data_IF_550509484001
#
_entry.id   IF_550509484001
#
_cell.length_a   1.000
_cell.length_b   1.000
_cell.length_c   1.000
_cell.angle_alpha   90.00
_cell.angle_beta   90.00
_cell.angle_gamma   90.00
#
_symmetry.space_group_name_H-M   'P 1'
#
loop_
_entity.id
_entity.type
_entity.pdbx_description
1 polymer ?
#
# COMPACT_ATOMS: atom_id res chain seq x y z
N UNK A 1 -14.52 16.89 -6.37
CA UNK A 1 -13.64 18.13 -5.94
C UNK A 1 -12.83 18.57 -6.64
N UNK A 2 -12.98 18.30 -8.62
CA UNK A 2 -12.84 18.10 -9.63
C UNK A 2 -11.43 18.74 -10.07
N UNK A 3 -10.44 18.46 -9.17
CA UNK A 3 -8.88 18.67 -9.19
C UNK A 3 -8.63 18.09 -10.54
N UNK A 4 -8.09 18.52 -11.49
CA UNK A 4 -7.51 17.80 -13.01
C UNK A 4 -6.14 17.13 -12.32
N UNK A 5 -6.03 15.98 -11.40
CA UNK A 5 -4.63 15.10 -11.66
C UNK A 5 -4.81 13.73 -12.42
N UNK A 6 -3.28 13.81 -12.58
CA UNK A 6 -2.57 12.57 -13.90
C UNK A 6 -3.17 11.56 -12.70
N UNK A 7 -2.13 11.09 -12.31
CA UNK A 7 -1.76 9.95 -11.64
C UNK A 7 -1.24 10.27 -9.96
N UNK A 8 -1.41 9.60 -8.76
CA UNK A 8 -1.58 9.56 -7.63
C UNK A 8 0.02 8.35 -7.08
N UNK A 9 1.15 8.84 -6.98
CA UNK A 9 2.33 8.12 -6.77
C UNK A 9 2.33 7.99 -4.60
N UNK A 10 2.59 6.59 -4.96
CA UNK A 10 2.50 6.17 -3.38
C UNK A 10 4.10 5.56 -3.22
N UNK A 11 4.67 7.11 -2.93
CA UNK A 11 6.22 6.43 -2.77
C UNK A 11 6.37 6.06 -1.13
N UNK A 12 6.83 4.65 -0.85
CA UNK A 12 7.27 3.76 0.25
C UNK A 12 8.71 2.92 0.55
N UNK A 13 8.86 3.69 1.52
CA UNK A 13 9.91 2.82 1.91
C UNK A 13 10.05 1.27 2.08
N UNK A 14 11.25 0.47 2.35
CA UNK A 14 11.03 -1.48 1.91
C UNK A 14 9.90 -1.47 2.79
N UNK A 15 8.92 -0.85 3.65
CA UNK A 15 7.88 -1.65 4.12
C UNK A 15 6.81 -1.06 2.83
N UNK A 16 6.72 -2.50 2.15
CA UNK A 16 5.60 -2.01 0.74
C UNK A 16 4.80 -2.80 0.34
N UNK A 17 3.98 -2.93 1.18
CA UNK A 17 2.73 -3.58 1.12
C UNK A 17 1.60 -3.02 -0.05
N UNK A 18 1.65 -1.50 -0.05
CA UNK A 18 1.16 -0.97 -1.15
C UNK A 18 1.26 -0.99 -2.12
N UNK A 19 2.95 -1.32 -2.35
CA UNK A 19 3.53 -1.30 -3.54
C UNK A 19 3.07 -3.17 -4.37
N UNK A 20 3.48 -4.04 -3.43
CA UNK A 20 2.79 -5.48 -3.76
C UNK A 20 1.56 -5.03 -3.76
N UNK A 21 0.78 -4.89 -3.21
CA UNK A 21 -0.83 -4.99 -3.74
C UNK A 21 -0.83 -4.22 -4.86
N UNK A 22 -0.56 -3.00 -5.30
CA UNK A 22 -0.60 -2.29 -6.77
C UNK A 22 0.16 -2.97 -7.53
N UNK A 23 0.93 -4.58 -7.46
CA UNK A 23 1.71 -4.80 -8.65
C UNK A 23 0.61 -5.96 -8.77
N UNK A 24 0.21 -7.15 -7.13
CA UNK A 24 -0.28 -8.14 -7.46
C UNK A 24 -1.71 -8.39 -6.99
N UNK A 25 -2.66 -7.29 -6.67
CA UNK A 25 -3.74 -7.61 -6.17
C UNK A 25 -3.78 -8.27 -4.57
N UNK A 26 -3.28 -9.00 -4.03
CA UNK A 26 -3.03 -9.15 -3.05
C UNK A 26 -2.04 -8.09 -1.37
N UNK A 27 -3.10 -7.88 -0.98
CA UNK A 27 -2.55 -7.40 0.19
C UNK A 27 -2.34 -7.98 1.78
N UNK A 28 -0.98 -8.44 1.98
CA UNK A 28 -1.08 -8.91 3.17
C UNK A 28 0.61 -8.39 3.73
N UNK A 29 0.11 -8.79 5.34
CA UNK A 29 1.54 -8.37 6.25
C UNK A 29 2.63 -8.61 5.90
N UNK A 30 2.51 -9.61 5.68
CA UNK A 30 4.26 -10.33 5.39
C UNK A 30 4.74 -10.05 4.08
N UNK A 31 5.56 -9.59 4.01
CA UNK A 31 6.33 -9.66 2.67
C UNK A 31 6.80 -10.58 1.52
N UNK A 32 7.57 -11.60 2.94
CA UNK A 32 8.01 -12.56 2.29
C UNK A 32 8.35 -13.74 3.05
N UNK A 33 8.19 -14.81 2.82
CA UNK A 33 8.82 -16.14 3.11
C UNK A 33 10.08 -16.44 2.95
N UNK A 34 11.05 -16.83 4.06
CA UNK A 34 12.26 -17.20 3.60
C UNK A 34 13.72 -16.28 3.41
N UNK A 35 14.53 -16.10 2.75
CA UNK A 35 15.92 -15.67 3.20
C UNK A 35 15.41 -13.67 2.83
N UNK A 36 14.38 -13.42 1.89
CA UNK A 36 14.22 -12.48 1.49
C UNK A 36 13.38 -11.15 2.70
N UNK A 37 12.95 -12.26 3.58
CA UNK A 37 13.03 -11.25 5.24
C UNK A 37 13.98 -10.81 6.07
N UNK A 38 14.97 -11.44 5.63
CA UNK A 38 15.91 -10.87 6.34
C UNK A 38 16.87 -9.61 5.39
N UNK A 39 15.83 -8.68 5.78
CA UNK A 39 16.30 -7.19 4.97
C UNK A 39 16.17 -6.12 6.79
N UNK A 40 16.71 -5.24 7.23
CA UNK A 40 17.07 -4.44 7.90
C UNK A 40 18.64 -3.79 7.92
N UNK A 41 18.30 -2.51 8.88
CA UNK A 41 19.51 -1.97 9.11
C UNK A 41 20.91 -2.60 9.37
N UNK A 42 21.65 -2.76 8.40
CA UNK A 42 23.20 -3.61 8.86
C UNK A 42 23.99 -3.00 10.13
N UNK A 43 23.93 -2.02 9.73
CA UNK A 43 24.70 -0.94 10.95
C UNK A 43 24.56 -1.61 12.01
N UNK A 44 23.63 -1.97 13.51
CA UNK A 44 22.99 -1.88 14.33
C UNK A 44 23.05 -3.48 14.65
N UNK A 45 22.89 -4.47 13.36
CA UNK A 45 22.50 -5.95 13.68
C UNK A 45 20.28 -6.10 13.84
N UNK A 46 19.69 -5.20 13.80
CA UNK A 46 18.51 -5.53 13.32
C UNK A 46 17.86 -5.68 12.48
N UNK A 47 17.48 -6.95 13.12
CA UNK A 47 17.03 -8.16 11.97
C UNK A 47 15.24 -7.63 12.11
N UNK A 48 14.40 -7.71 10.93
CA UNK A 48 12.73 -7.52 10.77
C UNK A 48 12.25 -7.52 12.17
N UNK A 49 11.33 -7.37 12.88
CA UNK A 49 10.72 -7.03 14.42
C UNK A 49 10.27 -8.33 13.69
N UNK A 50 9.63 -9.48 14.33
CA UNK A 50 9.03 -10.29 14.66
C UNK A 50 7.47 -10.06 13.92
N UNK A 51 7.11 -9.19 14.08
CA UNK A 51 5.73 -8.38 13.31
C UNK A 51 5.95 -8.40 11.75
N UNK A 52 7.07 -8.61 11.34
CA UNK A 52 7.28 -7.94 9.96
C UNK A 52 7.75 -6.42 9.55
N UNK A 53 8.13 -5.77 10.25
CA UNK A 53 8.12 -4.46 10.06
C UNK A 53 9.78 -4.39 9.98
N UNK A 54 10.35 -3.65 8.49
CA UNK A 54 11.92 -3.20 8.41
C UNK A 54 11.79 -1.84 9.10
N UNK A 55 12.76 -2.09 10.06
CA UNK A 55 13.18 -0.15 10.24
C UNK A 55 14.46 -0.47 9.15
N UNK A 56 13.85 1.09 8.60
CA UNK A 56 14.49 2.42 7.37
C UNK A 56 14.77 3.41 8.07
N UNK A 57 15.55 4.55 7.17
CA UNK A 57 15.18 5.61 7.36
C UNK A 57 15.05 7.13 7.62
N UNK A 58 13.17 6.12 7.06
CA UNK A 58 11.71 7.42 7.40
C UNK A 58 11.01 6.10 8.12
N UNK A 59 10.99 6.22 9.89
CA UNK A 59 10.42 5.88 10.26
C UNK A 59 9.16 5.84 10.73
N UNK A 60 8.84 7.02 10.06
CA UNK A 60 7.02 7.24 9.90
C UNK A 60 6.68 7.06 9.35
N UNK A 61 6.73 6.28 7.92
CA UNK A 61 6.61 5.43 7.38
C UNK A 61 6.92 3.77 7.46
N UNK A 62 7.22 3.43 8.27
CA UNK A 62 7.77 2.02 9.28
C UNK A 62 6.44 1.24 9.34
N UNK A 63 5.38 1.03 8.67
CA UNK A 63 3.88 0.58 8.72
C UNK A 63 3.99 -0.69 8.04
N UNK A 64 3.16 -1.67 8.64
CA UNK A 64 2.91 -2.80 8.51
C UNK A 64 1.59 -3.29 7.77
N UNK A 65 0.70 -2.18 8.52
CA UNK A 65 -0.75 -1.69 7.56
C UNK A 65 -1.28 -0.42 7.54
N UNK A 66 -1.47 0.28 6.16
CA UNK A 66 -2.04 1.13 5.89
C UNK A 66 -3.53 1.33 6.61
N UNK A 67 -3.62 1.98 7.56
CA UNK A 67 -4.96 1.85 8.06
C UNK A 67 -5.95 2.98 7.48
N UNK A 68 -5.37 4.00 6.26
CA UNK A 68 -6.82 5.12 5.48
C UNK A 68 -6.37 4.19 4.25
N UNK A 69 -6.24 3.13 4.28
CA UNK A 69 -6.11 2.13 2.87
C UNK A 69 -7.64 1.70 2.38
N UNK A 70 -8.28 1.39 3.59
CA UNK A 70 -9.89 1.14 4.16
C UNK A 70 -10.61 2.10 2.67
N UNK A 71 -10.48 2.90 3.66
CA UNK A 71 -10.86 4.31 2.65
C UNK A 71 -11.02 4.61 1.34
N UNK A 72 -10.06 3.99 0.45
CA UNK A 72 -9.52 3.97 -0.71
C UNK A 72 -10.64 2.75 -0.96
N UNK A 73 -10.93 1.81 -0.71
CA UNK A 73 -10.71 0.65 -1.10
C UNK A 73 -12.53 0.62 -0.60
N UNK A 74 -13.30 1.55 0.33
CA UNK A 74 -14.32 1.55 0.52
C UNK A 74 -15.02 2.23 -0.68
N UNK A 75 -14.52 3.26 -1.34
CA UNK A 75 -14.43 3.98 -2.73
C UNK A 75 -14.63 3.14 -3.84
N UNK A 76 -13.60 2.48 -3.97
CA UNK A 76 -13.61 1.33 -5.49
C UNK A 76 -15.06 0.41 -5.23
N UNK A 77 -14.83 0.17 -4.10
CA UNK A 77 -15.86 -0.96 -4.05
C UNK A 77 -17.51 -0.48 -4.27
N UNK A 78 -17.64 0.49 -3.68
CA UNK A 78 -18.96 1.62 -3.79
C UNK A 78 -18.88 1.50 -5.18
N UNK A 79 -17.83 2.00 -6.35
CA UNK A 79 -17.90 2.25 -7.60
C UNK A 79 -18.42 1.17 -8.34
N UNK A 80 -17.53 -0.26 -7.94
CA UNK A 80 -17.56 -1.30 -8.98
C UNK A 80 -18.52 -2.00 -9.18
N UNK A 81 -18.76 -2.23 -7.20
CA UNK A 81 -19.98 -3.39 -6.59
C UNK A 81 -21.08 -2.66 -6.91
N UNK A 82 -21.34 -1.64 -7.12
CA UNK A 82 -23.08 -0.52 -7.37
C UNK A 82 -23.78 -0.83 -8.60
N UNK A 83 -23.24 -1.83 -9.72
CA UNK A 83 -23.37 -1.33 -11.25
C UNK A 83 -24.94 -1.53 -11.22
N UNK A 84 -25.58 -3.04 -10.32
CA UNK A 84 -26.58 -3.27 -10.94
C UNK A 84 -27.82 -2.64 -9.72
N UNK A 85 -27.15 -1.27 -9.01
CA UNK A 85 -28.75 -1.06 -7.99
C UNK A 85 -28.68 0.61 -8.19
N UNK A 86 -29.39 1.51 -8.52
CA UNK A 86 -29.79 2.62 -8.23
C UNK A 86 -29.83 3.68 -6.79
N UNK A 87 -30.07 2.70 -5.92
CA UNK A 87 -29.91 2.84 -4.38
C UNK A 87 -28.57 3.47 -3.43
N UNK A 88 -28.91 4.66 -3.60
CA UNK A 88 -28.14 5.15 -2.70
C UNK A 88 -27.51 4.05 -1.12
N UNK A 89 -28.12 3.89 -0.92
CA UNK A 89 -28.16 2.89 0.58
C UNK A 89 -27.81 1.58 0.25
N UNK A 90 -28.13 0.91 -1.10
CA UNK A 90 -27.89 -0.22 -1.33
C UNK A 90 -26.38 -0.47 -1.69
N UNK A 91 -26.39 0.54 -2.68
CA UNK A 91 -24.57 0.57 -2.56
C UNK A 91 -23.75 0.64 -1.94
N UNK A 92 -23.91 1.69 -0.57
CA UNK A 92 -23.09 1.82 0.95
C UNK A 92 -22.90 0.53 1.50
N UNK A 93 -24.22 0.15 1.65
CA UNK A 93 -24.16 -1.42 2.18
C UNK A 93 -23.06 -2.52 1.42
N UNK A 94 -23.22 -2.32 0.07
CA UNK A 94 -22.29 -3.39 -0.75
C UNK A 94 -20.89 -3.03 -0.51
N UNK A 95 -20.46 -1.54 -0.48
CA UNK A 95 -19.36 -1.23 -0.46
C UNK A 95 -18.83 -1.91 1.56
N UNK A 96 -19.45 -1.22 2.36
CA UNK A 96 -18.98 -1.41 3.58
C UNK A 96 -18.57 -3.26 4.00
N UNK A 97 -20.14 -3.65 3.55
CA UNK A 97 -19.68 -5.79 3.21
C UNK A 97 -18.60 -5.81 2.74
N UNK A 98 -17.94 -5.47 1.69
CA UNK A 98 -16.60 -5.73 1.11
C UNK A 98 -15.80 -5.80 1.64
N UNK A 99 -15.77 -4.31 1.95
CA UNK A 99 -14.47 -3.77 2.92
C UNK A 99 -14.63 -4.75 4.13
N UNK A 100 -15.75 -4.91 5.02
CA UNK A 100 -15.90 -5.65 6.31
C UNK A 100 -15.25 -7.10 6.32
N UNK A 101 -15.67 -7.51 4.73
CA UNK A 101 -14.70 -9.20 4.35
C UNK A 101 -13.43 -8.94 4.69
N UNK A 102 -12.61 -8.10 4.31
CA UNK A 102 -11.38 -8.05 3.50
C UNK A 102 -10.67 -7.53 4.79
N UNK A 103 -11.26 -6.77 5.44
CA UNK A 103 -10.43 -6.45 6.89
C UNK A 103 -10.83 -7.65 7.82
N UNK A 104 -11.50 -8.77 7.76
CA UNK A 104 -12.08 -9.71 8.86
C UNK A 104 -10.40 -10.56 7.75
N UNK A 105 -10.74 -10.92 6.99
CA UNK A 105 -9.52 -11.57 6.37
C UNK A 105 -8.10 -11.25 6.64
N UNK A 106 -8.00 -9.86 6.57
CA UNK A 106 -6.61 -9.48 7.14
C UNK A 106 -6.24 -9.75 8.52
N UNK A 107 -7.83 -9.68 9.10
CA UNK A 107 -7.26 -10.28 10.95
C UNK A 107 -7.00 -11.70 11.13
N UNK A 108 -7.59 -12.34 10.47
CA UNK A 108 -7.95 -13.68 10.55
C UNK A 108 -6.29 -14.55 9.40
N UNK A 109 -5.97 -14.62 8.67
CA UNK A 109 -5.14 -14.55 7.16
C UNK A 109 -4.24 -14.25 6.89
N UNK A 110 -3.80 -12.74 7.87
CA UNK A 110 -2.91 -11.62 7.37
C UNK A 110 -2.54 -11.31 6.33
N UNK A 111 -3.77 -11.37 5.35
CA UNK A 111 -4.12 -10.85 3.94
C UNK A 111 -5.25 -11.03 3.41
N UNK A 112 -5.45 -10.48 2.19
CA UNK A 112 -6.66 -10.76 1.39
C UNK A 112 -6.32 -10.28 0.26
N UNK A 113 -7.10 -10.92 -1.22
CA UNK A 113 -6.96 -10.66 -2.18
C UNK A 113 -7.93 -9.75 -3.43
N UNK A 114 -8.00 -8.72 -3.95
CA UNK A 114 -9.36 -8.09 -4.05
C UNK A 114 -8.98 -8.44 -5.72
N UNK A 115 -10.49 -8.96 -6.95
CA UNK A 115 -10.42 -8.85 -7.80
C UNK A 115 -10.15 -7.85 -8.98
N UNK A 116 -9.54 -8.51 -9.73
CA UNK A 116 -8.66 -7.92 -11.13
C UNK A 116 -9.45 -6.72 -11.41
N UNK A 117 -11.15 -6.29 -11.37
CA UNK A 117 -11.53 -4.96 -11.58
C UNK A 117 -11.05 -3.70 -10.67
N UNK A 118 -11.14 -4.80 -9.07
CA UNK A 118 -10.75 -3.54 -8.31
C UNK A 118 -9.56 -2.62 -8.05
N UNK A 119 -8.61 -3.90 -8.50
CA UNK A 119 -7.15 -3.25 -8.39
C UNK A 119 -7.13 -2.32 -9.99
N UNK A 120 -7.63 -3.19 -11.17
CA UNK A 120 -7.35 -1.62 -11.90
C UNK A 120 -8.19 -0.58 -12.09
N UNK A 121 -9.34 -0.63 -11.45
CA UNK A 121 -9.73 0.67 -10.53
C UNK A 121 -8.47 1.50 -9.90
N UNK A 122 -8.01 1.21 -9.14
CA UNK A 122 -7.15 1.60 -8.13
C UNK A 122 -6.02 1.90 -9.03
N UNK A 123 -5.25 1.32 -9.86
CA UNK A 123 -4.29 1.17 -11.38
C UNK A 123 -4.29 2.10 -11.96
N UNK A 124 -5.82 3.06 -12.53
CA UNK A 124 -6.03 4.41 -12.96
C UNK A 124 -5.68 5.46 -12.72
N UNK A 125 -5.87 5.63 -10.97
CA UNK A 125 -5.20 6.71 -10.24
C UNK A 125 -4.01 6.59 -9.48
N UNK A 126 -3.99 5.32 -9.16
CA UNK A 126 -2.16 5.30 -8.03
C UNK A 126 -1.33 4.80 -8.97
N UNK A 127 -0.72 4.72 -8.71
CA UNK A 127 0.71 3.83 -8.63
C UNK A 127 1.84 4.11 -7.51
N UNK A 128 2.63 2.43 -7.31
CA UNK A 128 3.17 2.83 -6.19
C UNK A 128 4.94 2.46 -6.20
N UNK A 129 6.29 3.38 -5.48
CA UNK A 129 7.29 3.02 -5.75
C UNK A 129 7.85 2.59 -4.60
N UNK A 130 8.60 1.55 -4.50
CA UNK A 130 9.75 1.06 -3.43
C UNK A 130 10.87 2.24 -3.56
N UNK A 131 11.21 2.58 -2.43
CA UNK A 131 12.60 3.58 -2.38
C UNK A 131 13.26 2.39 -1.08
N UNK A 132 14.73 1.85 -1.65
CA UNK A 132 15.23 1.64 -0.21
C UNK A 132 16.46 2.45 0.34
N UNK A 133 16.69 2.28 1.52
CA UNK A 133 17.38 3.56 2.38
C UNK A 133 19.17 3.71 1.50
N UNK A 134 19.54 2.94 0.23
CA UNK A 134 20.24 3.45 -0.36
C UNK A 134 19.89 4.82 -1.33
N UNK A 135 19.04 4.45 -1.71
CA UNK A 135 18.50 5.29 -2.83
C UNK A 135 17.69 6.59 -2.41
N UNK A 136 17.45 6.13 -0.90
CA UNK A 136 16.97 7.34 0.05
C UNK A 136 18.50 8.40 0.31
N UNK A 137 19.62 7.95 0.66
CA UNK A 137 20.73 8.76 1.13
C UNK A 137 21.79 9.42 -0.30
N UNK A 138 21.42 8.05 -1.36
CA UNK A 138 22.10 8.70 -2.59
C UNK A 138 21.28 9.89 -3.14
N UNK A 139 19.39 10.15 -3.36
CA UNK A 139 18.82 11.26 -3.54
C UNK A 139 19.20 12.16 -2.37
N UNK A 140 19.26 12.35 -1.25
CA UNK A 140 19.60 13.39 -0.39
C UNK A 140 21.00 13.78 -0.85
N UNK A 141 21.51 13.12 -1.44
CA UNK A 141 23.18 13.70 -1.58
C UNK A 141 23.06 14.46 -2.44
N UNK A 142 22.31 13.91 -3.67
CA UNK A 142 22.37 14.27 -5.13
C UNK A 142 21.49 15.49 -5.41
N UNK A 143 19.90 15.56 -4.57
CA UNK A 143 19.70 17.06 -4.68
C UNK A 143 20.31 18.24 -3.72
N UNK A 144 20.77 17.39 -2.95
CA UNK A 144 22.04 18.70 -2.20
C UNK A 144 23.06 19.20 -3.08
N UNK A 145 23.73 18.37 -4.13
CA UNK A 145 24.42 18.85 -4.57
C UNK A 145 24.12 18.90 -6.12
N UNK A 146 22.36 19.27 -6.74
CA UNK A 146 22.18 20.28 -7.63
C UNK A 146 22.34 21.42 -8.02
N UNK A 147 22.97 20.83 -8.74
CA UNK A 147 23.76 22.27 -9.67
C UNK A 147 22.64 23.70 -9.41
N UNK A 148 22.57 24.40 -8.78
CA UNK A 148 22.08 25.84 -8.56
C UNK A 148 22.43 26.63 -9.88
N UNK A 149 21.32 26.61 -10.92
CA UNK A 149 21.48 27.27 -12.17
C UNK A 149 22.10 29.17 -11.87
#
# INVERSE_FOLDING_TARGET
MGLPVSKLIIARNENDILHRFLQTGTYEKNPVHGAAAAGGLVQDGATAHPEGVKETLSPSMDILVSSNFERLLWFVAHDIYSLNTNSAQEKRERAGRNVKEWQTQLKTNGGFSVEKQVLDAIRADFAAERVSDVETITTIRDVYRWPKG
#
